data_IF_173427900258
#
_entry.id   IF_173427900258
#
_cell.length_a   1.000
_cell.length_b   1.000
_cell.length_c   1.000
_cell.angle_alpha   90.00
_cell.angle_beta   90.00
_cell.angle_gamma   90.00
#
_symmetry.space_group_name_H-M   'P 1'
#
loop_
_entity.id
_entity.type
_entity.pdbx_description
1 polymer ?
#
# COMPACT_ATOMS: atom_id res chain seq x y z
N UNK A 1 76.39 63.10 -23.86
CA UNK A 1 76.41 62.74 -22.93
C UNK A 1 74.71 62.50 -22.50
N UNK A 2 74.74 61.42 -23.44
CA UNK A 2 72.67 61.17 -23.11
C UNK A 2 72.42 59.91 -21.69
N UNK A 3 71.86 60.30 -21.12
CA UNK A 3 71.25 59.36 -20.34
C UNK A 3 70.20 58.57 -20.75
N UNK A 4 69.87 57.48 -20.67
CA UNK A 4 69.02 56.65 -21.29
C UNK A 4 67.66 56.30 -19.83
N UNK A 5 66.27 56.57 -20.78
CA UNK A 5 65.37 56.40 -19.92
C UNK A 5 65.10 55.23 -19.65
N UNK A 6 64.32 54.89 -18.53
CA UNK A 6 64.03 53.60 -17.58
C UNK A 6 62.50 53.43 -18.33
N UNK A 7 62.18 52.71 -19.07
CA UNK A 7 61.02 52.20 -19.58
C UNK A 7 60.45 51.03 -18.30
N UNK A 8 58.99 51.66 -17.47
CA UNK A 8 58.61 50.86 -16.45
C UNK A 8 57.71 49.93 -17.07
N UNK A 9 57.67 48.40 -17.26
CA UNK A 9 56.66 48.26 -17.87
C UNK A 9 55.23 47.73 -16.79
N UNK A 10 54.27 48.20 -17.01
CA UNK A 10 53.37 47.86 -15.70
C UNK A 10 52.67 46.41 -15.95
N UNK A 11 52.92 45.47 -15.28
CA UNK A 11 52.27 43.97 -15.77
C UNK A 11 51.01 44.13 -15.00
N UNK A 12 49.80 44.02 -15.58
CA UNK A 12 48.87 43.59 -15.21
C UNK A 12 48.15 42.13 -15.05
N UNK A 13 48.53 41.91 -13.62
CA UNK A 13 47.69 40.58 -13.32
C UNK A 13 46.23 40.07 -13.07
N UNK A 14 45.33 39.83 -14.36
CA UNK A 14 43.97 39.66 -14.68
C UNK A 14 43.98 38.06 -13.57
N UNK A 15 42.93 38.34 -12.54
CA UNK A 15 42.58 37.34 -11.47
C UNK A 15 41.25 36.64 -12.08
N UNK A 16 41.11 36.14 -13.30
CA UNK A 16 40.56 34.80 -13.52
C UNK A 16 39.36 34.76 -11.86
N UNK A 17 38.66 34.93 -11.27
CA UNK A 17 37.80 34.50 -10.44
C UNK A 17 36.69 33.27 -11.03
N UNK A 18 37.19 32.42 -11.29
CA UNK A 18 36.57 30.89 -11.19
C UNK A 18 34.92 30.63 -10.31
N UNK A 19 34.34 31.00 -10.67
CA UNK A 19 33.04 30.91 -9.62
C UNK A 19 32.88 29.19 -10.05
N UNK A 20 33.25 28.61 -8.73
CA UNK A 20 32.51 27.18 -8.63
C UNK A 20 31.43 27.14 -8.14
N UNK A 21 30.44 26.89 -9.44
CA UNK A 21 29.06 26.76 -8.87
C UNK A 21 29.13 25.11 -8.09
N UNK A 22 28.50 25.48 -7.15
CA UNK A 22 28.58 24.22 -6.04
C UNK A 22 26.57 24.18 -6.74
N UNK A 23 27.22 23.19 -7.73
CA UNK A 23 25.72 22.11 -7.69
C UNK A 23 25.49 21.72 -6.45
N UNK A 24 23.98 21.77 -5.56
CA UNK A 24 23.36 21.09 -4.43
C UNK A 24 23.23 19.97 -4.90
N UNK A 25 23.82 18.97 -4.78
CA UNK A 25 23.76 17.65 -4.60
C UNK A 25 22.06 17.75 -3.36
N UNK A 26 20.73 17.78 -4.69
CA UNK A 26 19.73 17.38 -4.00
C UNK A 26 20.02 16.11 -3.27
N UNK A 27 20.02 16.18 -2.17
CA UNK A 27 20.27 14.91 -1.01
C UNK A 27 18.99 14.34 -1.75
N UNK A 28 18.98 13.34 -2.17
CA UNK A 28 18.18 12.08 -1.98
C UNK A 28 16.98 12.24 -0.91
N UNK A 29 16.42 12.78 -0.40
CA UNK A 29 15.09 12.64 1.29
C UNK A 29 15.38 11.73 1.29
N UNK A 30 15.33 11.01 1.82
CA UNK A 30 14.80 9.68 2.80
C UNK A 30 13.24 9.71 2.61
N UNK A 31 12.80 7.99 1.97
CA UNK A 31 11.58 8.01 1.78
C UNK A 31 10.93 8.79 2.95
N UNK A 32 9.67 9.45 2.59
CA UNK A 32 9.22 10.42 3.37
C UNK A 32 8.77 9.37 4.56
N UNK A 33 9.04 9.83 5.88
CA UNK A 33 8.52 9.71 6.98
C UNK A 33 7.32 9.50 7.50
N UNK A 34 6.51 9.03 6.88
CA UNK A 34 5.14 8.60 6.53
C UNK A 34 4.63 7.32 7.95
N UNK A 35 4.55 7.19 8.70
CA UNK A 35 4.46 6.43 9.97
C UNK A 35 3.72 4.85 9.16
N UNK A 36 3.71 3.98 9.21
CA UNK A 36 3.19 2.79 9.60
C UNK A 36 2.06 2.50 10.27
N UNK A 37 1.73 3.85 10.30
CA UNK A 37 0.23 3.36 11.59
C UNK A 37 -0.90 3.79 11.00
N UNK A 38 -2.14 3.66 11.16
CA UNK A 38 -3.51 4.15 10.78
C UNK A 38 -3.63 5.35 11.16
N UNK A 39 -3.52 6.17 10.02
CA UNK A 39 -4.02 7.68 10.38
C UNK A 39 -3.89 8.18 8.97
N UNK A 40 -3.98 10.10 8.52
CA UNK A 40 -4.31 10.92 8.23
C UNK A 40 -2.59 11.54 8.26
N UNK A 41 -2.16 11.74 7.16
CA UNK A 41 -0.54 12.53 7.22
C UNK A 41 -0.47 13.31 6.32
N UNK A 42 0.05 14.30 6.27
CA UNK A 42 0.63 15.35 5.29
C UNK A 42 1.96 14.72 4.85
N UNK A 43 1.94 14.39 3.31
CA UNK A 43 3.10 14.18 2.76
C UNK A 43 3.84 15.61 2.42
N UNK A 44 5.29 15.13 3.31
CA UNK A 44 6.29 15.87 3.46
C UNK A 44 6.84 16.71 2.64
N UNK A 45 6.75 16.07 1.47
CA UNK A 45 7.42 16.42 0.30
C UNK A 45 6.52 16.77 -1.10
N UNK A 46 4.97 16.58 -0.50
CA UNK A 46 4.58 17.09 -1.88
C UNK A 46 3.11 17.85 -1.33
N UNK A 47 3.20 19.30 -1.09
CA UNK A 47 2.36 20.32 -0.05
C UNK A 47 0.58 19.95 -0.95
N UNK A 48 -0.32 20.07 -0.43
CA UNK A 48 -1.35 19.48 -1.01
C UNK A 48 -1.89 17.82 -1.34
N UNK A 49 -1.04 17.05 -1.14
CA UNK A 49 -1.07 16.18 -0.63
C UNK A 49 -1.06 14.87 1.12
N UNK A 50 -2.37 14.34 0.88
CA UNK A 50 -2.14 13.60 1.95
C UNK A 50 -1.85 12.23 1.91
N UNK A 51 -1.58 11.67 2.88
CA UNK A 51 -1.28 9.99 2.21
C UNK A 51 -2.43 9.17 4.03
N UNK A 52 -3.52 8.56 3.59
CA UNK A 52 -3.86 7.74 4.62
C UNK A 52 -3.67 6.92 4.63
N UNK A 53 -3.26 5.86 5.98
CA UNK A 53 -2.31 5.21 6.22
C UNK A 53 -3.53 4.16 6.88
N UNK A 54 -3.58 2.92 6.07
CA UNK A 54 -4.50 1.82 7.09
C UNK A 54 -3.38 0.41 7.37
N UNK A 55 -3.38 -0.10 8.37
CA UNK A 55 -2.16 -0.62 9.10
C UNK A 55 -3.18 -1.70 9.75
N UNK A 56 -3.41 -3.01 9.14
CA UNK A 56 -3.78 -4.29 9.38
C UNK A 56 -2.79 -5.26 10.69
N UNK A 57 -3.41 -5.09 11.65
CA UNK A 57 -2.78 -5.55 12.95
C UNK A 57 -3.26 -7.19 13.12
N UNK A 58 -2.30 -7.32 13.76
CA UNK A 58 -2.91 -9.05 14.08
C UNK A 58 -4.07 -8.80 15.70
N UNK A 59 -4.92 -9.73 15.28
CA UNK A 59 -6.30 -9.76 16.34
C UNK A 59 -5.57 -10.13 17.50
N UNK A 60 -6.11 -9.19 18.28
CA UNK A 60 -5.89 -9.40 19.72
C UNK A 60 -5.95 -10.58 20.55
N UNK A 61 -5.12 -11.55 21.48
CA UNK A 61 -4.97 -12.69 21.42
C UNK A 61 -6.03 -13.32 22.61
N UNK A 62 -6.63 -12.17 22.61
CA UNK A 62 -8.19 -12.49 23.87
C UNK A 62 -9.29 -13.56 23.63
N UNK A 63 -9.12 -13.94 22.14
CA UNK A 63 -10.41 -14.32 21.08
C UNK A 63 -9.89 -15.41 20.48
N UNK A 64 -8.93 -16.51 20.98
CA UNK A 64 -8.47 -17.45 20.34
C UNK A 64 -9.47 -18.63 20.70
N UNK A 65 -10.74 -18.52 20.50
CA UNK A 65 -12.08 -19.93 20.86
C UNK A 65 -12.32 -19.89 19.43
N UNK A 66 -12.14 -19.24 18.33
CA UNK A 66 -12.54 -20.44 17.18
C UNK A 66 -11.42 -20.93 16.60
N UNK A 67 -10.90 -22.44 16.98
CA UNK A 67 -10.30 -22.97 15.98
C UNK A 67 -10.79 -23.19 14.63
N UNK A 68 -10.10 -22.50 13.60
CA UNK A 68 -10.46 -22.78 12.49
C UNK A 68 -10.71 -24.19 12.03
N UNK A 69 -11.81 -24.21 11.86
CA UNK A 69 -12.25 -26.02 11.47
C UNK A 69 -12.39 -26.00 10.06
N UNK A 70 -11.69 -26.68 8.82
CA UNK A 70 -11.70 -26.58 7.75
C UNK A 70 -13.04 -27.46 7.54
N UNK A 71 -13.62 -26.92 6.35
CA UNK A 71 -15.35 -27.41 5.75
C UNK A 71 -16.08 -26.48 6.19
N UNK A 72 -15.45 -25.35 7.07
CA UNK A 72 -16.65 -24.05 7.38
C UNK A 72 -17.10 -23.29 6.36
N UNK A 73 -18.19 -23.01 5.83
CA UNK A 73 -18.82 -22.23 4.92
C UNK A 73 -18.36 -20.76 5.59
N UNK A 74 -17.78 -19.85 4.46
CA UNK A 74 -17.71 -18.99 4.29
C UNK A 74 -18.87 -17.87 5.05
N UNK A 75 -18.79 -17.15 6.20
CA UNK A 75 -19.42 -16.40 7.06
C UNK A 75 -19.94 -15.30 6.30
N UNK A 76 -21.19 -14.98 5.54
CA UNK A 76 -21.90 -13.27 5.76
C UNK A 76 -22.14 -12.94 6.43
N UNK A 77 -21.72 -11.08 6.42
CA UNK A 77 -22.15 -10.33 7.51
C UNK A 77 -22.88 -9.06 6.48
N UNK A 78 -24.13 -8.93 6.86
CA UNK A 78 -24.60 -7.83 6.60
C UNK A 78 -24.16 -6.23 7.09
N UNK A 79 -23.37 -6.11 7.89
CA UNK A 79 -22.80 -4.99 8.42
C UNK A 79 -22.13 -3.91 7.20
N UNK A 80 -22.98 -3.16 7.31
CA UNK A 80 -22.55 -2.02 6.29
C UNK A 80 -20.78 -1.50 6.45
N UNK A 81 -19.74 -1.84 5.69
CA UNK A 81 -18.71 -1.01 5.64
C UNK A 81 -18.75 0.37 5.13
N UNK A 82 -18.32 1.08 5.81
CA UNK A 82 -18.22 2.24 6.03
C UNK A 82 -16.78 2.83 4.93
N UNK A 83 -17.20 4.09 4.31
CA UNK A 83 -16.38 4.52 3.20
C UNK A 83 -15.20 5.36 3.92
N UNK A 84 -14.19 5.28 3.10
CA UNK A 84 -13.07 6.51 3.70
C UNK A 84 -12.76 7.80 3.38
N UNK A 85 -13.45 8.10 2.72
CA UNK A 85 -13.70 9.39 1.38
C UNK A 85 -13.48 9.29 0.38
N UNK A 86 -13.08 8.42 -0.65
CA UNK A 86 -12.20 8.65 -2.04
C UNK A 86 -13.26 7.77 -2.78
N UNK A 87 -12.85 8.03 -4.06
CA UNK A 87 -13.33 7.16 -4.85
C UNK A 87 -11.80 6.87 -5.92
N UNK A 88 -11.68 5.38 -6.34
CA UNK A 88 -10.73 5.54 -7.57
C UNK A 88 -11.42 5.72 -8.73
N UNK A 89 -10.62 6.02 -9.76
CA UNK A 89 -11.24 6.19 -11.62
C UNK A 89 -11.51 5.10 -12.14
N UNK A 90 -11.84 4.88 -13.12
CA UNK A 90 -12.40 3.64 -13.62
C UNK A 90 -11.44 2.93 -14.29
N UNK A 91 -10.25 3.54 -14.63
CA UNK A 91 -9.08 2.35 -14.85
C UNK A 91 -8.10 2.77 -13.88
N UNK A 92 -7.49 1.87 -13.28
CA UNK A 92 -6.18 1.57 -12.36
C UNK A 92 -5.33 0.92 -12.68
N UNK A 93 -3.87 1.16 -13.05
CA UNK A 93 -2.72 0.53 -13.03
C UNK A 93 -1.98 -0.06 -11.51
N UNK A 94 -1.65 -0.75 -12.02
CA UNK A 94 -1.06 -1.86 -10.42
C UNK A 94 0.25 -1.97 -10.77
N UNK A 95 1.25 -2.57 -9.77
CA UNK A 95 2.51 -3.20 -10.04
C UNK A 95 2.73 -3.94 -9.46
N UNK A 96 3.26 -5.61 -9.18
CA UNK A 96 3.53 -6.68 -8.66
C UNK A 96 4.78 -6.29 -8.29
N UNK A 97 5.23 -7.20 -6.72
CA UNK A 97 6.57 -7.47 -6.83
C UNK A 97 6.84 -9.10 -6.33
N UNK A 98 6.97 -9.85 -7.53
CA UNK A 98 7.27 -11.40 -7.30
C UNK A 98 8.31 -11.79 -6.37
N UNK A 99 9.31 -11.25 -6.30
CA UNK A 99 10.95 -11.26 -5.98
C UNK A 99 10.14 -11.02 -4.39
N UNK A 100 9.38 -10.09 -4.32
CA UNK A 100 9.27 -9.90 -2.61
C UNK A 100 9.13 -10.75 -1.69
N UNK A 101 8.19 -11.84 -2.37
CA UNK A 101 6.76 -12.83 -1.72
C UNK A 101 7.64 -13.78 -0.80
N UNK A 102 7.33 -14.43 -0.09
CA UNK A 102 7.66 -15.34 0.55
C UNK A 102 7.79 -16.32 0.17
N UNK A 103 8.93 -17.41 -0.07
CA UNK A 103 8.68 -18.75 -0.82
C UNK A 103 7.83 -19.63 -0.64
N UNK A 104 6.85 -19.37 0.71
CA UNK A 104 6.15 -20.19 1.33
C UNK A 104 4.67 -19.99 0.69
N UNK A 105 4.58 -18.81 0.04
CA UNK A 105 3.28 -18.34 -0.46
C UNK A 105 3.82 -18.77 -2.09
N UNK A 106 4.87 -18.30 -2.40
CA UNK A 106 5.57 -18.21 -3.71
C UNK A 106 5.25 -16.89 -5.04
N UNK A 107 6.32 -16.81 -5.34
CA UNK A 107 5.84 -15.50 -5.77
C UNK A 107 5.34 -15.44 -7.14
N UNK A 108 5.67 -16.46 -8.20
CA UNK A 108 4.38 -16.68 -9.19
C UNK A 108 3.20 -16.54 -9.03
N UNK A 109 2.87 -16.86 -7.72
CA UNK A 109 0.96 -17.20 -7.39
C UNK A 109 0.34 -15.29 -7.33
N UNK A 110 1.41 -14.69 -6.82
CA UNK A 110 1.02 -13.01 -6.73
C UNK A 110 -0.06 -12.64 -7.21
N UNK A 111 -0.02 -12.49 -9.31
CA UNK A 111 -0.83 -12.49 -9.65
C UNK A 111 -2.08 -13.06 -9.52
N UNK A 112 -2.19 -14.12 -8.99
CA UNK A 112 -3.41 -14.39 -8.90
C UNK A 112 -4.26 -14.44 -7.61
N UNK A 113 -3.73 -14.15 -6.90
CA UNK A 113 -3.84 -13.87 -5.28
C UNK A 113 -4.36 -12.28 -5.46
N UNK A 114 -3.77 -11.55 -6.06
CA UNK A 114 -4.28 -9.98 -6.59
C UNK A 114 -4.97 -9.74 -7.51
N UNK A 115 -5.03 -11.15 -8.73
CA UNK A 115 -6.06 -10.90 -9.18
C UNK A 115 -7.53 -11.38 -9.24
N UNK A 116 -7.85 -12.27 -8.22
CA UNK A 116 -8.63 -13.30 -7.42
C UNK A 116 -9.26 -11.53 -6.26
N UNK A 117 -8.49 -10.57 -5.72
CA UNK A 117 -9.52 -9.91 -5.02
C UNK A 117 -10.04 -8.56 -5.64
N UNK A 118 -9.20 -8.33 -6.85
CA UNK A 118 -9.61 -7.21 -7.70
C UNK A 118 -10.63 -7.70 -8.62
N UNK A 119 -10.50 -8.92 -9.13
CA UNK A 119 -12.30 -9.24 -9.42
C UNK A 119 -13.44 -9.06 -8.84
N UNK A 120 -12.73 -9.85 -7.48
CA UNK A 120 -13.98 -9.46 -6.48
C UNK A 120 -14.52 -8.11 -6.08
N UNK A 121 -13.72 -7.04 -5.97
CA UNK A 121 -13.59 -5.98 -5.57
C UNK A 121 -13.93 -4.78 -7.03
N UNK A 122 -13.66 -5.75 -8.31
CA UNK A 122 -14.13 -4.81 -9.27
C UNK A 122 -15.59 -5.13 -9.88
N UNK A 123 -16.45 -5.91 -9.17
CA UNK A 123 -17.57 -6.89 -9.23
C UNK A 123 -18.68 -6.11 -8.03
N UNK A 124 -17.96 -5.86 -6.82
CA UNK A 124 -18.81 -5.17 -6.09
C UNK A 124 -19.22 -3.67 -6.13
N UNK A 125 -18.36 -2.96 -6.93
CA UNK A 125 -18.13 -1.34 -7.64
C UNK A 125 -18.95 -1.49 -8.83
N UNK A 126 -19.46 -2.58 -9.21
CA UNK A 126 -20.57 -2.57 -10.06
C UNK A 126 -19.78 -2.33 -11.37
N UNK A 127 -18.91 -2.93 -12.01
CA UNK A 127 -17.74 -2.69 -13.08
C UNK A 127 -17.03 -0.92 -13.09
N UNK A 128 -17.27 -0.48 -12.11
CA UNK A 128 -16.87 1.06 -12.45
C UNK A 128 -15.52 1.29 -12.31
N UNK A 129 -14.85 0.47 -11.54
CA UNK A 129 -13.36 0.39 -11.79
C UNK A 129 -12.67 -0.79 -12.14
N UNK A 130 -11.91 -0.94 -12.55
CA UNK A 130 -11.08 -1.86 -13.79
C UNK A 130 -9.59 -2.18 -13.04
N UNK A 131 -9.07 -3.15 -12.65
CA UNK A 131 -7.62 -3.17 -12.40
C UNK A 131 -7.08 -3.57 -13.25
N UNK A 132 -5.66 -3.10 -14.12
CA UNK A 132 -4.70 -3.50 -14.74
C UNK A 132 -3.53 -3.84 -14.24
N UNK A 133 -2.84 -4.79 -14.26
CA UNK A 133 -1.55 -5.50 -14.08
C UNK A 133 -0.67 -3.99 -15.11
N UNK A 134 0.82 -3.67 -14.47
CA UNK A 134 1.38 -2.79 -14.80
C UNK A 134 2.79 -3.83 -15.37
N UNK A 135 3.80 -3.34 -15.62
CA UNK A 135 5.21 -4.31 -15.62
C UNK A 135 5.55 -4.60 -13.86
N UNK A 136 6.00 -5.60 -13.66
CA UNK A 136 6.74 -6.47 -12.58
C UNK A 136 7.26 -5.03 -12.28
N UNK A 137 8.13 -4.90 -10.50
CA UNK A 137 8.72 -3.58 -10.15
C UNK A 137 9.82 -4.85 -9.07
N UNK A 138 10.86 -4.00 -8.49
CA UNK A 138 11.27 -4.48 -7.43
C UNK A 138 11.40 -3.55 -6.46
N UNK A 139 10.34 -2.64 -6.40
CA UNK A 139 10.31 -1.61 -5.18
C UNK A 139 9.26 -2.40 -3.97
N UNK A 140 9.41 -2.37 -2.61
CA UNK A 140 9.27 -3.22 -1.20
C UNK A 140 8.91 -2.34 -0.27
N UNK A 141 9.00 -1.20 -0.54
CA UNK A 141 8.16 0.45 0.09
C UNK A 141 7.07 0.66 -0.16
N UNK A 142 6.15 1.99 0.44
CA UNK A 142 5.56 2.85 -0.63
C UNK A 142 6.49 4.01 -0.68
N UNK A 143 5.84 4.59 -1.87
CA UNK A 143 6.83 5.83 -2.43
C UNK A 143 5.52 6.76 -3.05
N UNK A 144 5.54 8.03 -3.28
CA UNK A 144 4.91 9.05 -4.51
C UNK A 144 5.44 8.17 -5.67
N UNK A 145 5.41 7.66 -6.22
CA UNK A 145 6.84 7.53 -7.50
C UNK A 145 5.84 7.09 -8.99
N UNK A 146 4.73 7.25 -8.77
CA UNK A 146 3.83 7.56 -9.96
C UNK A 146 3.17 5.21 -10.48
N UNK A 147 3.61 4.23 -9.55
CA UNK A 147 3.88 3.11 -9.67
C UNK A 147 2.56 2.88 -7.84
N UNK A 148 1.70 2.04 -8.47
CA UNK A 148 0.82 1.21 -7.45
C UNK A 148 1.58 -0.18 -6.75
N UNK A 149 2.04 0.17 -5.79
CA UNK A 149 2.95 -1.36 -6.22
C UNK A 149 2.16 -1.82 -4.56
N UNK A 150 2.30 -3.62 -4.88
CA UNK A 150 1.63 -4.22 -4.19
C UNK A 150 3.12 -5.64 -3.75
N UNK A 151 3.40 -5.34 -2.63
CA UNK A 151 4.96 -6.05 -2.25
C UNK A 151 4.80 -6.47 -1.02
N UNK A 152 5.77 -7.70 -0.66
CA UNK A 152 6.38 -7.97 0.66
C UNK A 152 7.42 -6.52 0.94
N UNK A 153 7.17 -6.38 2.13
CA UNK A 153 8.78 -5.39 2.80
C UNK A 153 8.46 -5.43 4.42
N UNK A 154 9.57 -4.31 4.31
CA UNK A 154 9.21 -3.73 6.23
C UNK A 154 8.68 -2.94 6.58
N UNK A 155 7.47 -3.48 7.06
CA UNK A 155 6.77 -2.49 7.45
C UNK A 155 6.63 -2.04 9.61
N UNK A 156 6.80 -0.96 9.86
CA UNK A 156 6.95 -1.03 11.19
C UNK A 156 5.27 -2.06 12.40
N UNK A 157 6.26 -1.72 13.76
CA UNK A 157 5.12 -2.60 14.58
C UNK A 157 4.73 -4.44 14.37
N UNK A 158 3.67 -4.14 14.43
CA UNK A 158 2.53 -5.66 14.41
C UNK A 158 1.86 -5.70 13.08
N UNK A 159 1.54 -4.85 12.12
CA UNK A 159 0.49 -4.71 10.86
C UNK A 159 1.43 -5.98 10.48
N UNK A 160 -0.07 -6.59 9.70
CA UNK A 160 0.69 -7.62 8.89
C UNK A 160 0.28 -7.00 7.56
N UNK A 161 -0.21 -6.12 6.97
CA UNK A 161 -0.34 -5.28 5.92
C UNK A 161 -0.52 -3.90 6.28
N UNK A 162 0.17 -3.23 5.47
CA UNK A 162 0.11 -1.70 5.47
C UNK A 162 -0.29 -0.95 3.68
N UNK A 163 -1.19 -0.05 3.80
CA UNK A 163 -1.70 0.19 2.76
C UNK A 163 -1.76 1.74 3.02
N UNK A 164 -0.86 2.84 1.78
CA UNK A 164 -1.37 3.93 1.67
C UNK A 164 -1.92 4.37 0.87
N UNK A 165 -2.53 5.29 0.45
CA UNK A 165 -3.39 5.58 -0.33
C UNK A 165 -3.36 8.02 -0.10
N UNK A 166 -2.32 8.29 -1.40
CA UNK A 166 -2.30 9.35 -1.70
C UNK A 166 -3.77 10.06 -2.70
N UNK A 167 -4.00 11.14 -2.02
CA UNK A 167 -4.72 11.95 -2.88
C UNK A 167 -4.57 13.69 -2.54
N UNK A 168 -5.24 14.56 -3.38
CA UNK A 168 -5.43 15.85 -3.23
C UNK A 168 -6.39 16.15 -2.26
N UNK A 169 -5.73 16.78 -0.83
CA UNK A 169 -7.08 17.10 -0.07
C UNK A 169 -7.87 17.84 -0.31
N UNK A 170 -7.97 18.82 -1.58
CA UNK A 170 -8.71 19.76 -2.46
C UNK A 170 -9.87 19.25 -3.07
N UNK A 171 -9.34 18.10 -3.56
CA UNK A 171 -10.82 17.15 -4.57
C UNK A 171 -11.10 15.91 -3.72
N UNK A 172 -9.92 15.18 -2.84
CA UNK A 172 -10.68 13.92 -2.69
C UNK A 172 -9.92 13.02 -3.83
N UNK A 173 -8.69 13.43 -4.95
CA UNK A 173 -8.46 12.56 -6.38
C UNK A 173 -7.61 12.00 -5.61
N UNK A 174 -7.61 10.14 -5.36
CA UNK A 174 -6.52 9.54 -5.58
C UNK A 174 -4.89 9.68 -6.01
N UNK A 175 -4.06 9.59 -6.45
CA UNK A 175 -2.78 9.83 -7.27
C UNK A 175 -2.03 8.21 -7.32
N UNK A 176 -2.09 7.99 -6.36
CA UNK A 176 -0.93 6.36 -5.95
C UNK A 176 -1.34 5.82 -4.64
N UNK A 177 -1.16 4.55 -4.84
CA UNK A 177 -1.67 3.67 -3.72
C UNK A 177 -0.76 2.71 -3.83
N UNK A 178 -0.30 2.21 -2.76
CA UNK A 178 0.80 1.08 -2.38
C UNK A 178 -0.34 0.25 -1.36
N UNK A 179 0.54 -1.04 -1.11
CA UNK A 179 0.14 -2.07 0.01
C UNK A 179 1.40 -2.68 0.16
N UNK A 180 2.11 -2.81 1.58
CA UNK A 180 3.05 -3.18 1.96
C UNK A 180 2.92 -4.20 2.31
N UNK A 181 2.80 -5.99 2.40
CA UNK A 181 2.12 -7.28 3.38
C UNK A 181 4.02 -7.29 4.15
N UNK A 182 3.66 -7.25 5.23
CA UNK A 182 4.84 -7.37 6.46
C UNK A 182 5.47 -8.83 5.98
N UNK A 183 6.82 -8.97 5.96
CA UNK A 183 7.59 -10.37 5.51
C UNK A 183 7.99 -10.91 6.92
N UNK A 184 7.85 -9.99 7.86
CA UNK A 184 8.36 -10.52 9.52
C UNK A 184 7.29 -11.65 9.69
N UNK A 185 6.16 -11.68 9.21
CA UNK A 185 5.01 -12.70 9.66
C UNK A 185 5.20 -14.07 8.82
N UNK A 186 4.66 -15.27 9.56
CA UNK A 186 4.56 -16.39 8.89
C UNK A 186 3.92 -16.51 7.63
N UNK A 187 3.77 -16.84 6.39
CA UNK A 187 2.82 -16.39 5.23
C UNK A 187 2.50 -18.13 4.76
N UNK A 188 1.34 -18.21 4.18
CA UNK A 188 0.90 -19.00 3.57
C UNK A 188 -0.04 -18.54 2.45
N UNK A 189 -0.38 -19.84 1.71
CA UNK A 189 -1.56 -19.17 0.42
C UNK A 189 -1.99 -20.46 0.19
N UNK A 190 -3.59 -20.54 0.77
CA UNK A 190 -4.23 -21.55 0.65
C UNK A 190 -5.38 -21.59 -0.12
N UNK A 191 -4.65 -22.70 -1.14
CA UNK A 191 -5.55 -22.72 -2.42
C UNK A 191 -7.26 -23.54 -2.43
N UNK A 192 -7.21 -24.01 -1.04
CA UNK A 192 -8.70 -24.39 -0.56
C UNK A 192 -9.36 -23.28 0.51
N UNK A 193 -11.14 -23.31 -0.30
CA UNK A 193 -11.47 -21.37 0.53
C UNK A 193 -11.78 -22.23 2.07
N UNK A 194 -11.30 -23.16 2.82
CA UNK A 194 -12.06 -24.02 3.99
C UNK A 194 -10.94 -24.02 4.79
N UNK A 195 -9.51 -24.28 4.29
CA UNK A 195 -8.35 -24.61 5.31
C UNK A 195 -7.18 -23.69 4.74
N UNK A 196 -6.58 -23.19 6.09
CA UNK A 196 -5.53 -22.60 6.08
C UNK A 196 -4.78 -23.01 7.29
N UNK A 197 -3.45 -22.83 7.24
CA UNK A 197 -2.64 -23.64 8.13
C UNK A 197 -2.41 -22.74 9.21
N UNK A 198 -2.89 -23.29 10.33
CA UNK A 198 -3.24 -22.60 11.76
C UNK A 198 -2.07 -21.52 12.25
N UNK A 199 -0.84 -21.97 11.79
CA UNK A 199 0.59 -21.37 12.08
C UNK A 199 0.91 -19.89 11.33
N UNK A 200 0.14 -19.91 10.33
CA UNK A 200 0.61 -18.66 9.21
C UNK A 200 -0.68 -17.43 8.86
N UNK A 201 -0.66 -16.57 8.48
CA UNK A 201 -1.33 -15.43 7.66
C UNK A 201 -1.41 -16.18 6.39
N UNK A 202 -2.81 -15.83 6.18
CA UNK A 202 -3.23 -16.38 4.89
C UNK A 202 -3.10 -15.15 4.02
N UNK A 203 -2.13 -15.22 2.75
CA UNK A 203 -1.94 -14.38 1.77
C UNK A 203 -2.97 -13.19 0.92
N UNK A 204 -3.75 -14.35 0.88
CA UNK A 204 -4.73 -13.79 -0.41
C UNK A 204 -6.08 -13.12 0.74
N UNK A 205 -6.25 -13.69 2.05
CA UNK A 205 -7.41 -13.29 3.13
C UNK A 205 -6.60 -12.01 3.78
N UNK A 206 -5.00 -11.61 3.51
CA UNK A 206 -4.80 -10.20 4.31
C UNK A 206 -4.88 -9.47 2.95
N UNK A 207 -4.35 -9.86 1.62
CA UNK A 207 -4.22 -9.21 0.23
C UNK A 207 -5.96 -8.56 0.23
N UNK A 208 -6.74 -9.60 0.54
CA UNK A 208 -8.29 -8.83 -0.38
C UNK A 208 -8.79 -7.90 0.54
N UNK A 209 -8.59 -7.85 1.95
CA UNK A 209 -8.82 -6.84 2.81
C UNK A 209 -8.08 -5.62 2.43
N UNK A 210 -6.70 -5.52 2.30
CA UNK A 210 -5.82 -4.75 1.99
C UNK A 210 -6.39 -4.13 -0.01
N UNK A 211 -7.02 -4.22 -0.18
CA UNK A 211 -7.04 -4.03 -1.67
C UNK A 211 -8.74 -3.92 -1.67
N UNK A 212 -9.20 -3.86 -0.37
CA UNK A 212 -10.61 -2.56 -0.02
C UNK A 212 -10.42 -1.33 -0.21
N UNK A 213 -9.04 -1.11 0.85
CA UNK A 213 -9.27 0.23 0.89
C UNK A 213 -8.48 0.86 -0.41
N UNK A 214 -7.59 0.31 -1.66
CA UNK A 214 -7.49 0.71 -2.52
C UNK A 214 -9.45 1.33 -3.59
N UNK A 215 -10.63 0.74 -3.32
CA UNK A 215 -12.14 1.17 -3.37
C UNK A 215 -12.50 2.16 -2.39
N UNK A 216 -11.55 2.50 -1.42
CA UNK A 216 -11.86 3.41 -0.52
C UNK A 216 -12.96 3.30 0.79
N UNK A 217 -12.85 1.74 0.97
CA UNK A 217 -13.66 1.08 1.76
C UNK A 217 -12.48 1.68 3.49
N UNK A 218 -12.96 1.88 4.97
CA UNK A 218 -12.44 1.86 5.74
C UNK A 218 -12.33 0.63 6.54
N UNK A 219 -11.35 0.83 7.61
CA UNK A 219 -11.25 -0.78 8.59
C UNK A 219 -12.28 -0.34 9.83
N UNK A 220 -12.90 -1.71 9.74
CA UNK A 220 -13.68 -1.99 10.71
C UNK A 220 -14.03 -2.59 12.27
N UNK A 221 -13.85 -2.05 13.22
CA UNK A 221 -13.34 -3.12 14.52
C UNK A 221 -14.65 -3.50 15.40
N UNK A 222 -15.71 -2.90 15.09
CA UNK A 222 -16.78 -3.45 16.49
C UNK A 222 -16.83 -4.80 16.46
N UNK A 223 -17.73 -5.79 17.21
CA UNK A 223 -17.78 -7.28 16.90
C UNK A 223 -18.99 -7.38 15.89
N UNK A 224 -19.97 -6.56 15.44
CA UNK A 224 -20.60 -6.31 14.10
C UNK A 224 -20.18 -7.04 12.81
N UNK A 225 -18.68 -6.24 12.66
CA UNK A 225 -17.94 -6.24 11.80
C UNK A 225 -16.76 -7.78 11.38
N UNK A 226 -17.15 -8.26 12.69
CA UNK A 226 -16.39 -9.40 12.57
C UNK A 226 -16.00 -10.96 11.51
N UNK A 227 -16.90 -11.05 10.68
CA UNK A 227 -17.09 -11.25 9.33
C UNK A 227 -16.95 -11.01 8.00
N UNK A 228 -16.52 -9.62 7.99
CA UNK A 228 -16.69 -8.84 6.75
C UNK A 228 -14.91 -8.61 6.73
N UNK A 229 -14.80 -8.96 4.99
CA UNK A 229 -13.45 -8.60 4.59
C UNK A 229 -13.06 -7.41 5.14
N UNK A 230 -13.03 -6.37 5.48
CA UNK A 230 -12.82 -5.22 5.81
C UNK A 230 -12.90 -5.10 7.79
N UNK A 231 -12.98 -6.31 8.30
CA UNK A 231 -12.92 -5.89 9.65
C UNK A 231 -11.43 -6.24 10.13
N UNK A 232 -11.22 -5.01 10.81
CA UNK A 232 -9.58 -4.11 10.65
C UNK A 232 -8.28 -5.43 11.02
N UNK A 233 -9.04 -6.57 11.78
CA UNK A 233 -8.03 -7.10 12.42
C UNK A 233 -7.58 -9.01 11.55
N UNK A 234 -6.05 -9.17 11.68
CA UNK A 234 -6.08 -10.55 10.94
C UNK A 234 -5.88 -11.33 11.89
N UNK A 235 -6.03 -12.81 12.03
CA UNK A 235 -5.72 -14.01 12.92
C UNK A 235 -4.80 -15.26 11.63
N UNK A 236 -3.98 -15.78 12.91
CA UNK A 236 -3.52 -17.10 12.04
C UNK A 236 -4.22 -18.16 11.04
N UNK A 237 -4.37 -19.11 10.18
CA UNK A 237 -5.45 -19.81 9.99
C UNK A 237 -6.66 -19.07 8.98
N UNK A 238 -7.06 -17.75 9.04
CA UNK A 238 -7.94 -17.37 9.10
C UNK A 238 -8.07 -16.99 7.17
N UNK A 239 -9.16 -17.41 6.53
CA UNK A 239 -9.63 -16.96 5.05
C UNK A 239 -10.89 -16.68 4.67
N UNK A 240 -11.50 -16.39 5.54
CA UNK A 240 -12.88 -15.84 5.32
C UNK A 240 -12.89 -14.47 4.83
N UNK A 241 -12.25 -13.85 4.58
CA UNK A 241 -11.77 -12.43 3.72
C UNK A 241 -11.22 -12.43 2.53
N UNK A 242 -11.00 -13.98 2.26
CA UNK A 242 -11.09 -14.35 0.39
C UNK A 242 -12.06 -14.15 -0.48
N UNK A 243 -13.33 -13.88 0.32
CA UNK A 243 -14.41 -13.49 -0.41
C UNK A 243 -14.73 -12.19 0.13
N UNK A 244 -15.78 -11.56 -0.73
CA UNK A 244 -16.61 -10.43 0.23
C UNK A 244 -17.87 -10.93 0.74
N UNK A 245 -18.47 -10.02 1.98
CA UNK A 245 -19.50 -10.37 2.20
C UNK A 245 -20.69 -9.65 1.65
N UNK A 246 -21.58 -9.72 2.28
CA UNK A 246 -23.06 -8.45 1.65
C UNK A 246 -22.49 -7.19 2.08
N UNK A 247 -22.12 -7.10 3.12
CA UNK A 247 -22.02 -5.65 4.29
C UNK A 247 -20.76 -4.74 3.35
N UNK A 248 -19.83 -5.64 2.88
CA UNK A 248 -18.55 -4.93 1.69
C UNK A 248 -18.95 -4.74 0.75
N UNK A 249 -19.88 -5.94 -0.01
CA UNK A 249 -19.92 -5.00 -1.44
C UNK A 249 -21.45 -4.10 -1.49
N UNK A 250 -22.05 -3.84 -0.49
CA UNK A 250 -22.94 -3.20 -0.42
C UNK A 250 -22.25 -1.36 0.32
N UNK A 251 -20.74 -1.86 1.11
CA UNK A 251 -20.53 -0.35 1.10
C UNK A 251 -19.17 -0.19 0.14
N UNK A 252 -18.98 -1.08 -1.07
CA UNK A 252 -18.55 -0.27 -2.14
C UNK A 252 -19.52 0.12 -2.88
N UNK A 253 -20.60 -0.85 -2.98
CA UNK A 253 -21.52 -0.28 -4.27
C UNK A 253 -22.14 1.31 -3.53
N UNK A 254 -21.98 1.48 -2.51
CA UNK A 254 -22.27 2.87 -2.06
C UNK A 254 -21.60 3.95 -2.51
N UNK A 255 -19.82 3.52 -2.54
CA UNK A 255 -19.20 4.37 -3.56
C UNK A 255 -19.37 4.50 -4.86
N UNK A 256 -19.29 3.20 -5.48
CA UNK A 256 -19.68 3.24 -6.73
C UNK A 256 -21.17 3.48 -7.85
N UNK A 257 -21.73 4.37 -7.19
CA UNK A 257 -22.87 4.00 -7.80
C UNK A 257 -22.94 5.00 -9.07
#
# INVERSE_FOLDING_TARGET
>A
MSKPALTIASIIAAFTLIAVAHVASAAHGRPSDIPAESGDYPDPEHPGIHVRVFAHPERPTRDESSALVCNLADPDSAALVGAAGWELPANWTYNLNPSSVPSSVGGSNLPTIVGNGFADWTAAANSKVTFTQGPNTSVTRQAYDGKNVIAWGRTSGSALGVTYVRYYTSTGQVVDVDTIMNKKFSWRWSTQAQCAESTAYDAENIMNHELGHWLGLDDMYTADYVDNTMYGYGSKGEVKKNTLTTGDISGTAAIYN
#
